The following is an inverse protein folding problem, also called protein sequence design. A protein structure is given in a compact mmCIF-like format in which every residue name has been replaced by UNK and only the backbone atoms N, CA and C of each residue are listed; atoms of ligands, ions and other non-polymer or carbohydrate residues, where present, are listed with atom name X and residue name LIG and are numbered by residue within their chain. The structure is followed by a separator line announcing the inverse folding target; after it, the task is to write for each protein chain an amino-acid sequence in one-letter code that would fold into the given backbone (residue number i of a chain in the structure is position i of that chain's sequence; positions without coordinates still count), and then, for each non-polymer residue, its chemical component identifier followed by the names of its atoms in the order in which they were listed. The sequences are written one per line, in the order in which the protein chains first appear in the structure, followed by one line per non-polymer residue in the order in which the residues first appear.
data_IF_658952706027
#
_entry.id   IF_658952706027
#
_cell.length_a   1.000
_cell.length_b   1.000
_cell.length_c   1.000
_cell.angle_alpha   90.00
_cell.angle_beta   90.00
_cell.angle_gamma   90.00
#
_symmetry.space_group_name_H-M   'P 1'
#
loop_
_entity.id
_entity.type
_entity.pdbx_description
1 polymer ?
#
# COMPACT_ATOMS: atom_id res chain seq x y z
N UNK A 1 9.34 11.09 9.58
CA UNK A 1 9.15 10.00 9.19
C UNK A 1 7.88 9.66 9.42
N UNK A 2 7.40 8.83 8.63
CA UNK A 2 6.14 7.75 9.51
C UNK A 2 6.56 6.31 9.96
N UNK A 3 6.50 5.96 11.54
CA UNK A 3 7.06 4.75 12.13
C UNK A 3 5.58 4.11 12.06
N UNK A 4 5.27 2.63 11.80
CA UNK A 4 4.43 1.54 12.24
C UNK A 4 4.27 1.49 13.90
N UNK A 5 5.26 1.81 14.81
CA UNK A 5 5.89 1.54 15.90
C UNK A 5 4.35 3.09 16.43
N UNK A 6 4.85 4.40 15.75
CA UNK A 6 4.29 5.54 16.84
C UNK A 6 2.70 5.40 16.16
N UNK A 7 2.58 4.81 14.94
CA UNK A 7 1.30 4.68 14.21
C UNK A 7 0.96 3.64 14.24
N UNK A 8 0.07 2.82 14.79
CA UNK A 8 -0.06 1.20 14.60
C UNK A 8 -1.35 1.26 13.69
N UNK A 9 -1.02 0.42 12.72
CA UNK A 9 -1.77 0.14 11.56
C UNK A 9 -2.24 -1.17 11.63
N UNK A 10 -3.63 -1.77 11.49
CA UNK A 10 -3.74 -3.49 11.18
C UNK A 10 -3.28 -4.07 9.93
N UNK A 11 -3.36 -3.76 8.98
CA UNK A 11 -2.71 -3.99 7.52
C UNK A 11 -2.57 -2.77 7.03
N UNK A 12 -1.23 -3.00 6.05
CA UNK A 12 -1.04 -2.00 5.34
C UNK A 12 -0.36 -2.52 3.91
N UNK A 13 -1.11 -2.51 2.80
CA UNK A 13 -0.64 -2.91 1.72
C UNK A 13 0.36 -1.86 0.75
N UNK A 14 1.20 -2.84 -0.04
CA UNK A 14 2.75 -1.59 -0.44
C UNK A 14 3.03 -2.28 -1.77
N UNK A 15 2.85 -1.24 -2.73
CA UNK A 15 3.26 -1.42 -4.33
C UNK A 15 4.65 -0.71 -4.58
N UNK A 16 5.66 -1.71 -4.89
CA UNK A 16 6.86 -1.32 -5.10
C UNK A 16 6.97 -0.50 -5.87
N UNK A 17 6.56 -0.20 -7.17
CA UNK A 17 6.74 0.18 -8.30
C UNK A 17 6.00 1.46 -8.22
N UNK A 18 5.07 1.97 -7.16
CA UNK A 18 4.72 3.15 -7.14
C UNK A 18 6.13 4.13 -6.31
N UNK A 19 6.35 3.53 -5.39
CA UNK A 19 8.22 3.92 -4.73
C UNK A 19 8.93 4.19 -5.37
N UNK A 20 9.36 3.63 -6.40
CA UNK A 20 10.51 3.49 -6.89
C UNK A 20 10.34 3.33 -8.70
N UNK A 21 9.57 3.36 -9.22
CA UNK A 21 8.96 3.21 -10.91
C UNK A 21 8.85 1.91 -11.54
N UNK A 22 9.50 0.36 -10.86
CA UNK A 22 9.67 -0.51 -11.33
C UNK A 22 10.17 -1.72 -10.26
N UNK A 23 9.89 -2.74 -9.83
CA UNK A 23 9.39 -3.84 -11.30
C UNK A 23 7.63 -3.69 -11.04
N UNK A 24 7.07 -3.89 -12.10
CA UNK A 24 5.38 -3.86 -11.52
C UNK A 24 5.17 -5.06 -11.46
N UNK A 25 3.78 -5.29 -10.74
CA UNK A 25 3.30 -6.35 -10.57
C UNK A 25 4.12 -7.32 -8.89
N UNK A 26 4.78 -5.90 -8.23
CA UNK A 26 5.19 -7.06 -6.89
C UNK A 26 4.93 -5.81 -5.78
N UNK A 27 4.62 -5.93 -4.31
CA UNK A 27 4.15 -5.24 -3.67
C UNK A 27 4.01 -6.29 -2.24
N UNK A 28 3.90 -5.44 -1.34
CA UNK A 28 3.98 -6.61 0.08
C UNK A 28 2.89 -5.97 0.82
N UNK A 29 2.04 -7.16 1.75
CA UNK A 29 1.49 -6.67 3.06
C UNK A 29 2.23 -6.72 4.12
N UNK A 30 2.16 -5.83 4.72
CA UNK A 30 2.44 -5.68 6.08
C UNK A 30 0.95 -5.67 6.84
N UNK A 31 1.03 -6.98 7.87
CA UNK A 31 0.18 -7.23 8.60
C UNK A 31 0.38 -7.50 10.25
N UNK A 32 -0.83 -7.42 11.15
CA UNK A 32 -0.36 -8.19 12.56
C UNK A 32 -0.93 -9.59 12.59
N UNK A 33 -0.77 -10.22 13.22
CA UNK A 33 -0.54 -11.26 13.63
C UNK A 33 -1.87 -11.63 13.85
N UNK A 34 -2.20 -10.87 14.32
CA UNK A 34 -3.99 -11.01 15.31
C UNK A 34 -4.85 -10.42 14.56
N UNK A 35 -4.77 -9.77 13.38
CA UNK A 35 -5.34 -9.11 12.26
C UNK A 35 -5.14 -10.31 11.49
N UNK A 36 -4.53 -11.02 11.09
CA UNK A 36 -4.49 -12.06 10.10
C UNK A 36 -5.11 -13.36 10.71
N UNK A 37 -5.10 -13.96 11.88
CA UNK A 37 -5.94 -14.66 12.16
C UNK A 37 -7.37 -14.16 12.09
N UNK A 38 -8.15 -13.41 11.59
CA UNK A 38 -9.15 -13.30 11.70
C UNK A 38 -9.95 -13.13 10.44
N UNK A 39 -8.72 -13.13 9.40
CA UNK A 39 -9.51 -12.94 7.91
C UNK A 39 -9.23 -14.71 7.86
N UNK A 40 -10.40 -14.68 6.90
CA UNK A 40 -11.06 -16.35 6.29
C UNK A 40 -10.86 -16.20 4.88
N UNK A 41 -9.87 -16.92 4.24
CA UNK A 41 -9.67 -17.08 2.77
C UNK A 41 -10.32 -17.74 2.25
N UNK A 42 -11.37 -17.59 0.99
CA UNK A 42 -12.01 -18.22 0.24
C UNK A 42 -11.63 -18.81 -0.48
N UNK A 43 -10.23 -19.04 -0.93
CA UNK A 43 -9.71 -19.89 -2.26
C UNK A 43 -8.29 -19.87 -1.73
N UNK A 44 -7.38 -21.01 -2.05
CA UNK A 44 -6.13 -21.16 -2.05
C UNK A 44 -5.32 -21.76 -3.70
N UNK A 45 -4.14 -21.45 -3.24
CA UNK A 45 -3.02 -21.61 -4.25
C UNK A 45 -1.76 -22.24 -4.30
N UNK A 46 -1.13 -23.11 -5.20
CA UNK A 46 -0.15 -23.72 -5.10
C UNK A 46 1.03 -23.32 -4.44
N UNK A 47 1.46 -22.00 -3.97
CA UNK A 47 2.06 -21.06 -2.89
C UNK A 47 1.60 -21.63 -1.16
N UNK A 48 0.11 -21.94 -0.95
CA UNK A 48 -0.67 -22.06 0.01
C UNK A 48 -0.52 -23.55 0.72
N UNK A 49 -0.43 -24.60 -0.13
CA UNK A 49 -0.58 -26.01 0.02
C UNK A 49 0.94 -27.00 0.19
N UNK A 50 1.24 -27.45 1.58
CA UNK A 50 2.12 -28.31 1.98
C UNK A 50 2.70 -29.66 0.71
N UNK A 51 1.10 -30.03 0.71
CA UNK A 51 1.57 -31.09 -0.33
C UNK A 51 -0.48 -30.80 -0.88
N UNK A 52 0.07 -31.83 -2.29
CA UNK A 52 -0.92 -32.40 -3.27
C UNK A 52 -0.65 -33.66 -4.03
N UNK A 53 -1.55 -34.63 -3.78
CA UNK A 53 -1.46 -35.99 -4.49
C UNK A 53 -2.50 -35.64 -5.39
N UNK A 54 -2.00 -35.93 -6.82
CA UNK A 54 -2.67 -36.72 -7.59
C UNK A 54 -1.74 -37.25 -8.61
N UNK A 55 -2.65 -38.54 -8.99
CA UNK A 55 -4.12 -38.67 -9.72
C UNK A 55 -4.12 -40.32 -8.93
N UNK A 56 -5.59 -39.75 -8.33
CA UNK A 56 -6.71 -41.19 -7.97
C UNK A 56 -8.21 -40.60 -7.75
N UNK A 57 -9.08 -40.62 -8.51
CA UNK A 57 -10.21 -40.57 -8.21
C UNK A 57 -10.46 -41.73 -7.34
N UNK A 58 -10.97 -42.44 -6.65
CA UNK A 58 -11.38 -43.41 -5.90
C UNK A 58 -11.53 -43.49 -4.15
N UNK A 59 -12.64 -42.97 -3.68
CA UNK A 59 -13.30 -43.21 -2.49
C UNK A 59 -13.32 -44.59 -2.48
N UNK A 60 -12.23 -44.67 -0.81
CA UNK A 60 -12.84 -46.18 -0.45
C UNK A 60 -12.51 -46.02 0.92
N UNK A 61 -14.46 -45.97 1.45
CA UNK A 61 -14.36 -46.12 2.56
C UNK A 61 -14.19 -47.67 3.20
N UNK A 62 -13.81 -47.49 4.58
CA UNK A 62 -13.72 -48.85 5.22
C UNK A 62 -14.03 -48.82 6.38
N UNK A 63 -15.31 -49.31 6.91
CA UNK A 63 -15.87 -50.09 7.76
C UNK A 63 -15.73 -50.14 9.23
N UNK A 64 -15.14 -49.04 10.24
CA UNK A 64 -15.02 -49.19 11.33
C UNK A 64 -15.12 -47.74 11.96
N UNK A 65 -16.38 -47.61 12.82
CA UNK A 65 -17.09 -46.20 13.55
C UNK A 65 -16.50 -45.49 14.03
N UNK A 66 -15.25 -45.25 13.97
CA UNK A 66 -14.16 -44.00 14.87
C UNK A 66 -13.63 -43.11 14.11
N UNK A 67 -13.47 -43.64 12.66
CA UNK A 67 -13.32 -42.17 11.76
C UNK A 67 -14.07 -41.17 10.97
N UNK A 68 -15.07 -40.80 11.45
CA UNK A 68 -16.11 -39.86 11.44
C UNK A 68 -15.99 -38.74 11.45
N UNK A 69 -15.17 -37.85 11.54
CA UNK A 69 -14.81 -36.50 11.70
C UNK A 69 -13.47 -35.89 11.14
N UNK A 70 -13.30 -36.02 9.96
CA UNK A 70 -12.61 -34.75 9.57
C UNK A 70 -12.79 -34.61 8.53
N UNK A 71 -13.70 -33.83 8.13
CA UNK A 71 -13.79 -32.76 7.04
C UNK A 71 -14.41 -32.13 8.20
N UNK A 72 -13.24 -31.10 9.03
CA UNK A 72 -13.35 -29.90 9.45
C UNK A 72 -12.15 -29.11 8.82
N UNK A 73 -12.26 -27.67 9.28
CA UNK A 73 -11.68 -26.79 8.41
C UNK A 73 -10.04 -27.23 8.66
N UNK A 74 -9.41 -27.45 8.40
CA UNK A 74 -7.95 -28.00 8.85
C UNK A 74 -7.21 -26.92 10.04
N UNK A 75 -8.18 -27.40 11.12
CA UNK A 75 -6.93 -26.36 12.01
C UNK A 75 -6.49 -27.58 12.87
N UNK A 76 -5.41 -28.01 12.45
CA UNK A 76 -4.04 -28.97 12.43
C UNK A 76 -3.25 -27.81 13.25
N UNK A 77 -2.85 -28.47 14.73
CA UNK A 77 -1.71 -27.20 15.37
C UNK A 77 -0.37 -27.85 15.28
N UNK A 78 0.29 -27.54 13.38
CA UNK A 78 1.75 -28.33 13.67
C UNK A 78 2.51 -27.28 12.77
N UNK A 79 3.59 -26.70 13.87
CA UNK A 79 4.07 -25.99 13.90
C UNK A 79 4.81 -25.40 12.74
N UNK A 80 4.85 -23.95 12.93
CA UNK A 80 6.24 -23.41 12.02
C UNK A 80 5.69 -23.31 10.62
N UNK A 81 4.68 -22.53 9.92
CA UNK A 81 4.81 -21.63 8.54
C UNK A 81 4.74 -20.38 9.30
N UNK A 82 5.17 -19.59 9.14
CA UNK A 82 4.81 -18.06 9.31
C UNK A 82 3.93 -17.38 8.58
N UNK A 83 2.29 -16.88 9.24
CA UNK A 83 1.40 -16.34 8.22
C UNK A 83 1.61 -15.60 6.83
N UNK A 84 3.09 -15.51 6.48
CA UNK A 84 3.61 -14.63 5.38
C UNK A 84 2.98 -15.88 4.29
N UNK A 85 3.16 -16.90 4.25
CA UNK A 85 3.22 -18.18 3.40
C UNK A 85 1.88 -18.36 2.87
N UNK A 86 0.86 -17.90 4.19
CA UNK A 86 -0.50 -18.27 3.63
C UNK A 86 -1.42 -17.19 2.95
N UNK A 87 -0.91 -16.22 2.33
CA UNK A 87 -1.38 -14.78 1.21
C UNK A 87 -0.32 -14.91 0.09
N UNK A 88 0.53 -16.06 -0.08
CA UNK A 88 1.04 -15.95 -1.51
C UNK A 88 0.30 -17.02 -2.57
N UNK A 89 0.21 -16.48 -3.43
CA UNK A 89 -0.77 -17.24 -4.70
C UNK A 89 0.14 -17.35 -5.59
N UNK A 90 0.39 -18.53 -5.62
CA UNK A 90 1.58 -19.13 -7.00
C UNK A 90 2.54 -19.13 -6.86
N UNK A 91 3.67 -19.03 -7.63
CA UNK A 91 5.28 -18.54 -8.22
C UNK A 91 5.50 -17.11 -8.26
N UNK A 92 5.83 -16.55 -7.33
CA UNK A 92 6.21 -15.18 -7.81
C UNK A 92 7.35 -15.13 -8.82
N UNK A 93 7.29 -14.08 -9.65
CA UNK A 93 8.86 -13.82 -10.94
C UNK A 93 9.74 -13.71 -9.63
N UNK A 94 10.69 -14.59 -9.93
CA UNK A 94 11.89 -14.41 -8.37
C UNK A 94 12.82 -13.53 -9.44
N UNK A 95 12.88 -13.47 -10.77
CA UNK A 95 13.75 -12.08 -11.16
C UNK A 95 13.35 -10.78 -11.05
N UNK A 96 12.24 -10.58 -10.48
CA UNK A 96 12.01 -9.48 -10.42
C UNK A 96 12.44 -8.84 -8.69
N UNK A 97 12.88 -9.94 -7.61
CA UNK A 97 12.77 -9.70 -6.38
C UNK A 97 13.91 -9.12 -6.10
N UNK A 98 15.03 -9.83 -6.85
CA UNK A 98 16.33 -8.89 -6.27
C UNK A 98 16.47 -7.11 -6.95
N UNK A 99 15.29 -6.86 -7.52
CA UNK A 99 15.45 -4.98 -8.07
C UNK A 99 14.72 -4.29 -6.93
N UNK A 100 13.81 -5.46 -5.56
CA UNK A 100 13.43 -4.69 -4.78
C UNK A 100 14.31 -4.26 -4.40
N UNK A 101 15.36 -4.89 -3.51
CA UNK A 101 16.65 -5.32 -2.44
C UNK A 101 17.31 -3.85 -3.06
N UNK A 102 17.43 -3.70 -4.55
CA UNK A 102 18.38 -2.28 -5.28
C UNK A 102 17.14 -1.08 -5.16
N UNK A 103 15.65 -1.02 -5.46
CA UNK A 103 15.03 -0.38 -5.10
C UNK A 103 14.74 0.55 -3.66
N UNK A 104 14.77 -0.49 -2.98
CA UNK A 104 14.90 -0.34 -1.31
C UNK A 104 16.28 0.65 -0.77
N UNK A 105 16.91 0.48 -1.25
CA UNK A 105 18.35 0.88 -0.99
C UNK A 105 18.56 2.04 -1.98
N UNK A 106 17.86 2.75 -2.73
CA UNK A 106 18.05 3.70 -3.35
C UNK A 106 17.14 4.41 -2.54
N UNK A 107 15.81 4.07 -2.47
CA UNK A 107 14.79 4.96 -1.82
C UNK A 107 15.18 5.09 -0.19
N UNK A 108 15.72 4.18 0.78
CA UNK A 108 16.41 4.36 1.89
C UNK A 108 17.93 6.11 1.26
N UNK A 109 18.59 6.09 0.66
CA UNK A 109 19.36 6.87 0.35
C UNK A 109 18.42 8.32 0.45
N UNK A 110 17.37 8.28 -0.60
CA UNK A 110 16.92 9.04 -0.83
C UNK A 110 15.97 9.69 0.41
N UNK A 111 15.31 9.16 1.27
CA UNK A 111 14.41 9.26 2.17
C UNK A 111 14.78 10.41 3.14
N UNK A 112 15.68 10.56 3.52
CA UNK A 112 16.26 11.70 4.31
C UNK A 112 15.64 13.31 3.70
N UNK A 113 15.95 13.10 2.38
CA UNK A 113 15.36 14.41 1.36
C UNK A 113 14.29 14.43 0.94
N UNK A 114 13.38 13.58 1.28
CA UNK A 114 12.08 13.86 0.41
C UNK A 114 11.13 15.06 0.86
N UNK A 115 11.23 15.20 2.85
CA UNK A 115 10.65 15.87 2.96
C UNK A 115 10.54 17.63 2.76
N UNK A 116 12.21 17.67 2.28
CA UNK A 116 12.52 18.65 1.97
C UNK A 116 12.02 19.26 0.72
N UNK A 117 12.40 17.94 -0.04
CA UNK A 117 11.99 18.03 -1.49
C UNK A 117 10.54 18.47 -1.95
N UNK A 118 9.81 17.76 -1.26
CA UNK A 118 8.33 17.79 -1.30
C UNK A 118 8.04 19.10 -0.46
N UNK A 119 8.43 19.80 0.25
CA UNK A 119 7.71 20.96 0.95
C UNK A 119 8.16 22.00 -0.01
N UNK A 120 9.17 21.96 -0.73
CA UNK A 120 9.25 22.98 -1.69
C UNK A 120 8.57 23.09 -3.31
N UNK A 121 8.51 21.59 -3.08
CA UNK A 121 7.47 21.81 -4.52
C UNK A 121 6.31 21.49 -4.44
N UNK A 122 5.95 21.68 -3.04
CA UNK A 122 4.83 21.78 -2.82
C UNK A 122 4.56 23.30 -2.42
N UNK A 123 5.17 24.17 -1.89
CA UNK A 123 5.38 25.44 -2.05
C UNK A 123 5.12 26.23 -2.81
N UNK A 124 6.00 25.75 -3.43
CA UNK A 124 5.75 26.32 -5.28
C UNK A 124 4.48 25.86 -6.15
N UNK A 125 3.85 25.10 -6.11
CA UNK A 125 2.79 24.32 -6.72
C UNK A 125 1.80 25.63 -6.32
N UNK A 126 1.35 25.51 -4.71
CA UNK A 126 0.56 26.36 -4.18
C UNK A 126 0.67 27.93 -4.54
N UNK A 127 1.80 28.12 -4.43
CA UNK A 127 2.23 29.68 -5.45
C UNK A 127 1.33 30.26 -6.08
N UNK A 128 2.10 28.75 -6.95
CA UNK A 128 1.57 29.40 -8.86
C UNK A 128 0.66 29.02 -8.77
N UNK A 129 -0.59 28.50 -8.14
CA UNK A 129 -1.86 28.23 -8.13
C UNK A 129 -2.88 29.10 -8.14
N UNK A 130 -2.02 29.44 -6.76
CA UNK A 130 -2.57 30.76 -5.99
C UNK A 130 -2.94 32.35 -7.30
N UNK A 131 -1.73 32.17 -8.21
CA UNK A 131 -1.47 33.70 -8.50
C UNK A 131 -2.22 33.25 -10.00
N UNK A 132 -2.48 32.07 -10.32
CA UNK A 132 -3.68 31.97 -12.08
C UNK A 132 -4.84 32.61 -11.43
N UNK A 133 -5.05 33.79 -12.77
CA UNK A 133 -5.94 34.23 -12.97
C UNK A 133 -6.63 33.98 -14.35
N UNK A 134 -8.30 34.28 -14.02
CA UNK A 134 -8.82 34.32 -15.70
C UNK A 134 -8.96 35.80 -16.04
N UNK A 135 -7.92 35.80 -17.45
CA UNK A 135 -7.95 36.64 -17.69
C UNK A 135 -8.85 37.45 -18.36
N UNK A 136 -10.20 37.31 -18.60
CA UNK A 136 -11.43 38.40 -18.91
C UNK A 136 -11.96 38.80 -17.34
N UNK A 137 -11.87 37.90 -16.66
CA UNK A 137 -12.54 38.80 -15.32
C UNK A 137 -11.90 38.73 -14.29
N UNK A 138 -10.34 38.75 -13.68
CA UNK A 138 -8.98 38.86 -12.94
C UNK A 138 -9.72 37.92 -11.98
N UNK A 139 -10.65 36.72 -12.01
CA UNK A 139 -11.18 36.52 -11.16
C UNK A 139 -10.19 35.11 -10.54
N UNK A 140 -10.01 34.51 -9.31
CA UNK A 140 -8.88 33.12 -9.42
C UNK A 140 -9.32 31.78 -10.25
N UNK A 141 -8.65 31.31 -10.76
CA UNK A 141 -8.74 29.95 -11.27
C UNK A 141 -8.89 29.15 -10.60
N UNK A 142 -8.12 28.91 -9.31
CA UNK A 142 -8.25 27.90 -8.56
C UNK A 142 -8.11 28.28 -6.63
N UNK A 143 -9.17 27.53 -6.21
CA UNK A 143 -9.18 27.64 -4.60
C UNK A 143 -8.36 26.67 -3.80
N UNK A 144 -7.47 26.54 -3.31
CA UNK A 144 -6.34 25.69 -2.69
C UNK A 144 -7.55 25.67 -1.06
N UNK A 145 -8.07 24.33 -1.09
CA UNK A 145 -8.79 23.05 -0.10
C UNK A 145 -7.87 23.30 1.08
N UNK A 146 -6.58 22.50 0.68
CA UNK A 146 -5.23 21.47 2.08
C UNK A 146 -5.11 23.04 3.13
N UNK A 147 -4.28 23.04 4.00
CA UNK A 147 -3.20 23.99 4.36
C UNK A 147 -2.44 24.08 3.73
N UNK A 148 -2.03 25.40 3.37
CA UNK A 148 -0.87 25.88 2.89
C UNK A 148 0.30 25.70 3.92
N UNK A 149 1.54 25.14 3.67
CA UNK A 149 3.15 24.93 4.63
C UNK A 149 3.14 26.49 4.76
N UNK A 150 2.98 26.47 6.08
CA UNK A 150 3.33 28.15 6.73
C UNK A 150 4.90 28.60 6.94
N UNK A 151 5.56 27.53 6.99
CA UNK A 151 7.30 27.96 6.55
C UNK A 151 7.67 26.94 5.52
N UNK A 152 8.33 27.36 5.17
CA UNK A 152 9.78 26.56 4.15
C UNK A 152 11.01 25.78 4.74
N UNK A 153 11.08 24.63 4.31
CA UNK A 153 12.32 23.59 5.48
C UNK A 153 13.03 23.82 4.58
N UNK A 154 14.88 24.43 5.23
CA UNK A 154 15.71 24.72 4.48
C UNK A 154 16.76 23.89 4.81
N UNK A 155 16.67 22.55 5.62
CA UNK A 155 17.86 21.87 6.14
C UNK A 155 16.95 20.12 6.13
N UNK A 156 17.63 19.72 5.69
CA UNK A 156 17.46 18.08 5.98
C UNK A 156 17.37 17.74 7.59
N UNK A 157 16.18 17.12 7.58
CA UNK A 157 15.72 16.54 9.25
C UNK A 157 14.68 17.12 9.52
N UNK A 158 14.20 18.69 9.09
CA UNK A 158 13.39 19.47 9.41
C UNK A 158 12.00 18.73 8.86
N UNK A 159 10.68 18.90 10.08
CA UNK A 159 9.55 17.96 9.32
C UNK A 159 8.81 19.29 8.96
N UNK A 160 7.95 19.63 8.14
CA UNK A 160 6.42 19.94 7.55
C UNK A 160 5.55 19.99 8.25
N UNK A 161 5.17 21.24 8.80
CA UNK A 161 4.12 21.50 9.42
C UNK A 161 2.76 21.29 8.75
N UNK A 162 2.64 20.36 7.56
CA UNK A 162 2.11 20.33 6.52
C UNK A 162 2.13 18.95 5.84
N UNK A 163 1.02 17.99 5.41
CA UNK A 163 1.39 17.16 4.23
C UNK A 163 2.07 17.31 2.72
N UNK A 164 2.10 16.31 2.25
CA UNK A 164 2.28 16.53 0.92
C UNK A 164 1.50 16.42 -0.10
N UNK A 165 0.24 16.33 0.49
CA UNK A 165 -1.15 15.87 -0.62
C UNK A 165 -1.73 18.10 -0.66
N UNK A 166 -2.08 18.04 -1.94
CA UNK A 166 -2.63 19.64 -2.11
C UNK A 166 -4.01 19.05 -2.94
N UNK A 167 -5.02 19.69 -1.92
CA UNK A 167 -6.36 19.68 -2.44
C UNK A 167 -6.69 20.89 -2.94
N UNK A 168 -7.23 20.63 -4.24
CA UNK A 168 -8.14 22.14 -5.12
C UNK A 168 -9.20 22.03 -5.92
N UNK A 169 -10.08 23.24 -5.57
CA UNK A 169 -11.03 22.96 -6.53
C UNK A 169 -11.07 24.14 -7.66
N UNK A 170 -10.75 23.70 -8.81
CA UNK A 170 -11.00 24.44 -10.12
C UNK A 170 -12.48 25.84 -10.12
N UNK A 171 -12.44 26.86 -10.41
CA UNK A 171 -13.14 27.69 -10.21
C UNK A 171 -13.40 28.22 -11.76
N UNK A 172 -14.40 28.25 -12.19
CA UNK A 172 -14.79 28.31 -13.99
C UNK A 172 -15.58 29.71 -13.98
N UNK A 173 -15.56 30.86 -14.81
CA UNK A 173 -16.44 31.07 -15.11
C UNK A 173 -17.57 31.52 -15.97
N UNK A 174 -18.80 31.64 -15.07
CA UNK A 174 -20.09 31.26 -16.48
C UNK A 174 -20.92 29.92 -16.34
N UNK A 175 -20.51 29.45 -15.65
CA UNK A 175 -21.33 27.71 -15.44
C UNK A 175 -22.33 28.22 -14.69
N UNK A 176 -23.99 28.74 -15.48
CA UNK A 176 -24.51 28.84 -14.95
C UNK A 176 -26.37 27.95 -13.85
N UNK A 177 -24.99 26.93 -13.03
CA UNK A 177 -25.67 25.60 -12.58
C UNK A 177 -25.51 25.49 -10.68
N UNK A 178 -26.22 26.29 -9.63
CA UNK A 178 -26.31 25.35 -8.36
C UNK A 178 -27.48 26.58 -7.79
N UNK A 179 -28.51 26.68 -8.65
CA UNK A 179 -29.41 27.59 -7.58
C UNK A 179 -30.17 26.29 -7.07
#
# INVERSE_FOLDING_TARGET
MFSLTDHPVDAMAVSFYKMFGYPTGIGALIAKEEFLAQLDRPWFAGGTVDVVQVPGMNVTMSSHQHERFEVRPVSLPTAFQPANFLLQDGTINYLNLSVITEGLRFLSAYLPFLPLRLSSLTSYLVSSLSQLRHESTGTPVVRVLSRVPSRQLTAIGEQSDTGSTVSVVFLFVGLPYLT
#
